data_IF_961035269908
#
_entry.id   IF_961035269908
#
_cell.length_a   1.000
_cell.length_b   1.000
_cell.length_c   1.000
_cell.angle_alpha   90.00
_cell.angle_beta   90.00
_cell.angle_gamma   90.00
#
_symmetry.space_group_name_H-M   'P 1'
#
loop_
_entity.id
_entity.type
_entity.pdbx_description
1 polymer ?
#
# COMPACT_ATOMS: atom_id res chain seq x y z
N UNK A 1 -29.03 8.28 1.28
CA UNK A 1 -28.32 7.08 1.58
C UNK A 1 -26.82 7.17 2.00
N UNK A 2 -26.68 6.73 3.28
CA UNK A 2 -25.12 6.30 3.30
C UNK A 2 -23.77 5.24 2.31
N UNK A 3 -23.29 6.13 0.91
CA UNK A 3 -22.79 5.10 0.03
C UNK A 3 -21.56 4.33 0.89
N UNK A 4 -21.16 3.05 0.58
CA UNK A 4 -19.92 2.27 1.18
C UNK A 4 -18.78 2.61 -0.33
N UNK A 5 -17.81 2.56 -0.20
CA UNK A 5 -16.60 2.05 -0.97
C UNK A 5 -16.13 1.22 -0.61
N UNK A 6 -15.84 0.09 -2.04
CA UNK A 6 -15.27 -0.93 -1.67
C UNK A 6 -13.77 -0.66 -2.03
N UNK A 7 -12.69 -0.66 -1.78
CA UNK A 7 -11.60 -1.04 -2.06
C UNK A 7 -10.80 -2.59 -2.29
N UNK A 8 -10.87 -2.89 -3.32
CA UNK A 8 -10.27 -4.68 -3.58
C UNK A 8 -8.82 -4.71 -3.56
N UNK A 9 -8.34 -5.21 -2.70
CA UNK A 9 -7.08 -5.26 -2.50
C UNK A 9 -6.47 -6.86 -3.27
N UNK A 10 -7.24 -7.27 -3.30
CA UNK A 10 -6.91 -9.07 -4.25
C UNK A 10 -5.73 -8.93 -5.33
N UNK A 11 -5.59 -8.08 -5.87
CA UNK A 11 -4.58 -7.77 -7.67
C UNK A 11 -3.61 -7.69 -6.51
N UNK A 12 -3.25 -6.89 -5.25
CA UNK A 12 -2.13 -6.90 -4.79
C UNK A 12 -1.83 -8.05 -3.48
N UNK A 13 -2.84 -7.67 -2.32
CA UNK A 13 -2.63 -8.31 -1.06
C UNK A 13 -3.18 -9.98 -1.32
N UNK A 14 -4.20 -10.50 -2.11
CA UNK A 14 -4.55 -11.35 -2.51
C UNK A 14 -3.41 -12.57 -3.21
N UNK A 15 -2.94 -11.67 -4.12
CA UNK A 15 -1.92 -12.07 -5.38
C UNK A 15 -0.14 -12.55 -4.32
N UNK A 16 0.27 -11.89 -3.38
CA UNK A 16 1.64 -11.94 -2.49
C UNK A 16 1.07 -13.15 -1.47
N UNK A 17 -0.07 -13.86 -1.61
CA UNK A 17 0.12 -14.83 -0.43
C UNK A 17 -0.54 -16.16 -1.29
N UNK A 18 -0.40 -16.21 -2.53
CA UNK A 18 -0.48 -17.65 -3.33
C UNK A 18 0.92 -17.37 -3.55
N UNK A 19 1.06 -19.28 -3.66
CA UNK A 19 2.07 -19.83 -4.40
C UNK A 19 2.27 -19.65 -6.16
N UNK A 20 1.08 -19.23 -6.72
CA UNK A 20 1.37 -19.14 -8.36
C UNK A 20 1.32 -17.65 -8.27
N UNK A 21 2.99 -17.50 -9.46
CA UNK A 21 3.12 -16.29 -9.79
C UNK A 21 2.40 -16.35 -11.19
N UNK A 22 1.45 -15.35 -11.25
CA UNK A 22 0.54 -14.55 -12.32
C UNK A 22 1.58 -13.62 -13.37
N UNK A 23 1.10 -13.84 -14.52
CA UNK A 23 2.09 -13.16 -15.35
C UNK A 23 1.07 -11.91 -15.58
N UNK A 24 1.81 -10.54 -16.17
CA UNK A 24 1.39 -8.90 -16.42
C UNK A 24 0.02 -9.48 -17.10
N UNK A 25 -0.08 -10.37 -18.15
CA UNK A 25 -1.39 -10.34 -18.80
C UNK A 25 -2.24 -11.24 -17.92
N UNK A 26 -2.38 -12.02 -17.15
CA UNK A 26 -3.18 -12.50 -15.90
C UNK A 26 -3.97 -11.77 -15.23
N UNK A 27 -2.71 -11.04 -14.54
CA UNK A 27 -3.25 -9.75 -13.60
C UNK A 27 -3.83 -8.75 -14.38
N UNK A 28 -4.10 -8.32 -15.84
CA UNK A 28 -4.56 -7.66 -16.34
C UNK A 28 -5.81 -7.88 -16.53
N UNK A 29 -5.99 -9.12 -17.04
CA UNK A 29 -7.79 -9.93 -17.17
C UNK A 29 -8.17 -9.72 -15.84
N UNK A 30 -7.72 -10.37 -14.96
CA UNK A 30 -7.70 -10.15 -13.32
C UNK A 30 -8.23 -9.23 -13.09
N UNK A 31 -7.69 -7.92 -12.99
CA UNK A 31 -8.40 -6.63 -12.68
C UNK A 31 -9.29 -5.86 -13.39
N UNK A 32 -9.44 -6.19 -14.79
CA UNK A 32 -10.61 -6.04 -15.95
C UNK A 32 -11.59 -6.72 -15.28
N UNK A 33 -11.35 -8.17 -14.87
CA UNK A 33 -12.73 -8.53 -14.56
C UNK A 33 -13.39 -8.29 -13.47
N UNK A 34 -12.23 -7.68 -12.34
CA UNK A 34 -13.21 -6.96 -11.19
C UNK A 34 -13.45 -5.78 -11.31
N UNK A 35 -13.17 -4.89 -12.47
CA UNK A 35 -13.84 -3.60 -12.85
C UNK A 35 -15.47 -4.10 -13.60
N UNK A 36 -15.31 -4.88 -14.34
CA UNK A 36 -16.76 -5.34 -14.43
C UNK A 36 -17.34 -5.78 -13.42
N UNK A 37 -17.18 -6.59 -12.51
CA UNK A 37 -18.12 -6.22 -11.40
C UNK A 37 -18.46 -5.17 -10.66
N UNK A 38 -18.44 -3.94 -11.11
CA UNK A 38 -18.83 -2.76 -10.32
C UNK A 38 -17.98 -2.57 -9.53
N UNK A 39 -16.95 -3.09 -9.36
CA UNK A 39 -15.23 -2.58 -8.33
C UNK A 39 -15.03 -1.27 -8.54
N UNK A 40 -14.92 -0.14 -8.13
CA UNK A 40 -14.19 1.47 -8.59
C UNK A 40 -12.98 1.63 -8.05
N UNK A 41 -12.85 0.92 -7.23
CA UNK A 41 -11.43 1.18 -6.14
C UNK A 41 -10.91 0.07 -6.35
N UNK A 42 -9.18 -0.09 -6.50
CA UNK A 42 -8.20 -1.64 -6.69
C UNK A 42 -6.92 -0.60 -6.54
N UNK A 43 -6.25 -1.77 -5.44
CA UNK A 43 -5.17 -1.86 -4.97
C UNK A 43 -4.12 -3.21 -6.61
N UNK A 44 -3.62 -2.21 -7.04
CA UNK A 44 -3.36 -3.15 -8.16
C UNK A 44 -2.08 -3.82 -8.37
N UNK A 45 -1.32 -3.60 -7.11
CA UNK A 45 -0.19 -3.86 -6.92
C UNK A 45 0.59 -3.24 -6.27
N UNK A 46 2.24 -3.64 -5.95
CA UNK A 46 3.45 -3.08 -5.06
C UNK A 46 4.56 -2.41 -6.02
N UNK A 47 5.27 -1.34 -6.06
CA UNK A 47 6.78 -1.75 -5.94
C UNK A 47 7.57 -1.41 -5.49
N UNK A 48 7.95 -2.95 -4.84
CA UNK A 48 8.46 -3.57 -3.61
C UNK A 48 9.68 -4.12 -4.96
N UNK A 49 10.87 -4.50 -4.41
CA UNK A 49 11.98 -5.42 -4.48
C UNK A 49 11.48 -6.74 -5.01
N UNK A 50 11.15 -7.24 -6.93
CA UNK A 50 10.55 -8.41 -7.15
C UNK A 50 11.39 -9.45 -6.85
N UNK A 51 12.38 -9.27 -6.71
CA UNK A 51 13.38 -10.24 -6.17
C UNK A 51 12.67 -11.23 -4.22
N UNK A 52 12.30 -9.81 -3.61
CA UNK A 52 11.25 -10.17 -2.79
C UNK A 52 10.25 -10.67 -2.51
N UNK A 53 9.33 -10.43 -3.67
CA UNK A 53 7.84 -10.26 -3.79
C UNK A 53 7.87 -10.43 -5.41
N UNK A 54 8.28 -11.60 -5.70
CA UNK A 54 7.92 -12.22 -7.32
C UNK A 54 6.46 -12.11 -8.03
N UNK A 55 5.59 -12.14 -6.92
CA UNK A 55 4.17 -11.55 -7.52
C UNK A 55 4.07 -10.60 -7.87
N UNK A 56 4.18 -9.68 -7.15
CA UNK A 56 4.72 -7.95 -7.63
C UNK A 56 5.48 -7.69 -8.50
N UNK A 57 6.32 -8.48 -9.36
CA UNK A 57 7.27 -8.05 -10.52
C UNK A 57 6.22 -7.28 -11.66
N UNK A 58 6.86 -6.39 -12.28
CA UNK A 58 6.41 -5.74 -13.42
C UNK A 58 4.94 -5.17 -13.02
N UNK A 59 5.08 -4.75 -11.82
CA UNK A 59 3.36 -3.21 -11.31
C UNK A 59 3.48 -2.29 -12.08
N UNK A 60 5.19 -1.81 -12.83
CA UNK A 60 5.06 -0.48 -13.55
C UNK A 60 4.27 -0.97 -14.54
N UNK A 61 4.83 -2.25 -15.75
CA UNK A 61 4.28 -2.53 -17.03
C UNK A 61 2.97 -2.92 -16.76
N UNK A 62 2.21 -3.15 -15.65
CA UNK A 62 1.16 -3.31 -15.47
C UNK A 62 -0.01 -2.15 -15.51
N UNK A 63 0.35 -1.60 -14.98
CA UNK A 63 0.28 -0.14 -14.52
C UNK A 63 -0.12 0.80 -16.10
N UNK A 64 1.25 0.61 -16.84
CA UNK A 64 1.22 1.37 -18.05
C UNK A 64 0.20 0.74 -19.10
N UNK A 65 -0.18 -0.64 -19.04
CA UNK A 65 -0.95 -1.16 -19.43
C UNK A 65 -2.79 -0.91 -19.54
N UNK A 66 -2.83 -1.32 -18.12
CA UNK A 66 -3.70 -0.42 -18.20
C UNK A 66 -4.78 0.93 -17.99
N UNK A 67 -3.75 1.63 -18.10
CA UNK A 67 -3.73 2.82 -18.37
C UNK A 67 -3.73 3.89 -16.95
N UNK A 68 -3.35 5.67 -17.30
CA UNK A 68 -3.80 5.95 -15.73
C UNK A 68 -5.14 6.01 -15.22
N UNK A 69 -5.46 5.45 -14.80
CA UNK A 69 -7.14 5.67 -13.93
C UNK A 69 -7.06 6.59 -12.32
N UNK A 70 -7.30 7.19 -11.95
CA UNK A 70 -7.52 7.60 -10.64
C UNK A 70 -8.26 7.10 -9.48
N UNK A 71 -9.13 5.79 -10.08
CA UNK A 71 -8.97 4.76 -8.98
C UNK A 71 -8.19 3.66 -8.69
N UNK A 72 -6.86 3.46 -9.27
CA UNK A 72 -6.19 2.48 -8.87
C UNK A 72 -4.96 2.97 -7.84
N UNK A 73 -4.81 2.25 -7.15
CA UNK A 73 -3.41 2.61 -5.98
C UNK A 73 -2.11 1.90 -6.41
N UNK A 74 -1.20 1.76 -5.92
CA UNK A 74 -0.09 1.07 -5.77
C UNK A 74 0.34 0.69 -4.24
N UNK A 75 1.04 0.20 -3.76
CA UNK A 75 1.53 -0.30 -2.38
C UNK A 75 3.06 0.49 -2.82
N UNK A 76 3.65 1.10 -1.62
CA UNK A 76 5.31 1.16 -1.41
C UNK A 76 5.89 1.20 -0.51
N UNK A 77 6.92 0.31 -0.44
CA UNK A 77 7.43 0.25 0.86
C UNK A 77 8.40 1.46 1.59
N UNK A 78 8.60 2.10 0.18
CA UNK A 78 9.95 3.33 0.95
C UNK A 78 9.66 4.66 -0.29
N UNK A 79 10.85 5.22 -0.20
CA UNK A 79 11.62 6.67 -0.90
C UNK A 79 11.67 5.93 -2.57
N UNK A 80 12.36 4.93 -2.62
CA UNK A 80 12.28 4.48 -4.04
C UNK A 80 11.33 3.74 -4.88
N UNK A 81 10.30 2.96 -4.02
CA UNK A 81 9.40 2.92 -4.49
C UNK A 81 8.29 4.05 -5.03
N UNK A 82 8.24 5.57 -3.81
CA UNK A 82 7.67 6.39 -4.42
C UNK A 82 8.63 7.12 -5.78
N UNK A 83 9.43 7.02 -5.97
CA UNK A 83 9.98 7.78 -7.33
C UNK A 83 9.75 6.72 -8.53
N UNK A 84 9.66 5.78 -8.12
CA UNK A 84 8.65 4.79 -9.58
C UNK A 84 7.06 4.99 -9.75
N UNK A 85 6.29 5.19 -8.47
CA UNK A 85 5.27 5.96 -8.76
C UNK A 85 4.96 7.50 -9.45
N UNK A 86 5.89 8.26 -9.15
CA UNK A 86 5.62 9.46 -9.85
C UNK A 86 6.31 9.28 -11.15
N UNK A 87 7.26 8.53 -11.59
CA UNK A 87 7.61 8.10 -13.06
C UNK A 87 6.12 7.38 -13.43
N UNK A 88 5.62 6.71 -12.82
CA UNK A 88 4.31 6.68 -13.59
C UNK A 88 3.02 6.53 -13.37
N UNK A 89 3.89 8.27 -13.06
CA UNK A 89 2.06 9.11 -13.38
C UNK A 89 1.00 8.47 -11.78
N UNK A 90 1.43 7.78 -10.99
CA UNK A 90 0.39 7.25 -10.04
C UNK A 90 -0.46 8.31 -9.07
N UNK A 91 -1.36 7.99 -8.93
CA UNK A 91 -2.43 8.94 -8.48
C UNK A 91 -2.57 8.61 -7.01
N UNK A 92 -2.55 7.55 -6.63
CA UNK A 92 -3.02 7.11 -4.98
C UNK A 92 -2.10 6.12 -4.72
N UNK A 93 -1.01 6.56 -3.55
CA UNK A 93 0.20 5.55 -3.01
C UNK A 93 -0.49 4.72 -1.39
N UNK A 94 -0.56 3.82 -1.51
CA UNK A 94 -0.15 2.96 0.07
C UNK A 94 0.98 2.65 0.76
N UNK A 95 0.98 3.00 1.78
CA UNK A 95 2.18 2.88 3.01
C UNK A 95 2.03 1.98 3.97
N UNK A 96 2.69 0.59 4.35
CA UNK A 96 2.20 0.29 5.28
C UNK A 96 2.97 0.27 6.52
N UNK A 97 2.46 0.75 8.04
CA UNK A 97 3.24 0.71 8.86
C UNK A 97 2.67 -0.39 10.54
N UNK A 98 3.58 -1.64 10.15
CA UNK A 98 3.45 -2.49 11.40
C UNK A 98 3.14 -1.76 12.88
N UNK A 99 2.34 -1.81 13.56
CA UNK A 99 2.63 -0.67 14.47
C UNK A 99 3.82 -1.42 16.01
N UNK A 100 4.31 -2.52 15.80
CA UNK A 100 5.48 -3.18 16.71
C UNK A 100 6.65 -3.15 15.54
N UNK A 101 8.00 -3.30 16.31
CA UNK A 101 9.20 -2.93 16.01
C UNK A 101 9.62 -4.31 15.29
N UNK A 102 9.33 -5.99 15.94
CA UNK A 102 9.56 -6.79 15.59
C UNK A 102 8.48 -6.78 14.13
N UNK A 103 7.26 -6.70 14.07
CA UNK A 103 6.87 -7.06 12.46
C UNK A 103 7.03 -6.21 11.77
N UNK A 104 7.24 -4.53 11.86
CA UNK A 104 7.85 -3.24 10.96
C UNK A 104 9.30 -4.37 9.95
N UNK A 105 10.19 -4.52 11.42
CA UNK A 105 11.54 -4.94 10.70
C UNK A 105 11.45 -6.38 10.19
N UNK A 106 10.80 -6.90 10.07
CA UNK A 106 10.23 -8.17 9.64
C UNK A 106 9.48 -7.65 8.48
N UNK A 107 9.03 -7.01 7.92
CA UNK A 107 7.92 -6.30 6.70
C UNK A 107 8.72 -5.74 6.10
N UNK A 108 9.82 -4.55 5.93
CA UNK A 108 10.37 -3.57 5.53
C UNK A 108 11.31 -3.32 5.96
N UNK A 109 12.19 -4.29 6.78
CA UNK A 109 13.30 -3.93 7.68
C UNK A 109 13.62 -2.50 8.02
N UNK A 110 12.80 -2.09 9.07
CA UNK A 110 12.89 -0.47 9.74
C UNK A 110 12.37 -0.97 10.74
N UNK A 111 12.65 0.20 11.61
CA UNK A 111 11.79 0.03 13.28
C UNK A 111 10.45 1.39 12.94
N UNK A 112 9.79 1.09 13.35
CA UNK A 112 8.40 2.17 13.70
C UNK A 112 8.93 3.73 13.23
N UNK A 113 9.15 4.24 14.09
CA UNK A 113 10.20 5.38 14.21
C UNK A 113 11.13 5.99 12.87
N UNK A 114 11.67 4.85 12.38
CA UNK A 114 12.36 5.21 11.13
C UNK A 114 11.63 5.25 9.85
N UNK A 115 10.78 4.29 9.78
CA UNK A 115 9.09 4.66 9.06
C UNK A 115 8.72 5.56 9.10
N UNK A 116 8.21 6.06 10.04
CA UNK A 116 7.16 7.35 10.31
C UNK A 116 8.12 8.47 9.42
N UNK A 117 9.51 8.56 9.93
CA UNK A 117 9.98 9.50 9.56
C UNK A 117 10.27 9.21 7.80
N UNK A 118 10.34 8.53 7.36
CA UNK A 118 10.50 8.03 6.01
C UNK A 118 9.37 8.99 5.44
N UNK A 119 7.77 8.12 5.93
CA UNK A 119 6.73 8.50 5.72
C UNK A 119 6.11 9.86 6.23
N UNK A 120 6.79 10.62 6.44
CA UNK A 120 7.02 12.46 7.10
C UNK A 120 6.99 13.45 5.28
N UNK A 121 8.61 12.49 5.13
CA UNK A 121 8.92 12.46 4.10
C UNK A 121 8.62 12.34 2.72
N UNK A 122 7.44 11.09 2.32
CA UNK A 122 7.21 10.91 1.20
C UNK A 122 5.59 11.13 0.91
N UNK A 123 4.88 11.74 2.23
CA UNK A 123 3.69 12.48 2.08
C UNK A 123 3.99 14.10 1.84
N UNK A 124 5.04 14.49 2.27
CA UNK A 124 5.48 15.80 1.90
C UNK A 124 5.06 16.18 0.57
N UNK A 125 6.57 14.85 -0.06
CA UNK A 125 6.40 14.80 -1.55
C UNK A 125 5.41 14.54 -2.23
N UNK A 126 4.81 14.00 -2.05
CA UNK A 126 3.37 13.40 -2.63
C UNK A 126 2.04 14.69 -2.80
N UNK A 127 2.06 15.36 -1.53
CA UNK A 127 1.43 16.32 -1.77
C UNK A 127 1.91 17.90 -2.95
N UNK A 128 2.90 17.56 -2.62
CA UNK A 128 3.22 18.25 -3.94
C UNK A 128 2.93 18.25 -5.23
N UNK A 129 3.32 16.74 -5.64
CA UNK A 129 3.04 15.82 -6.66
C UNK A 129 1.32 15.49 -6.82
N UNK A 130 0.68 16.34 -6.07
CA UNK A 130 -0.93 15.92 -5.99
C UNK A 130 -1.30 14.26 -6.03
N UNK A 131 -0.51 13.31 -5.12
CA UNK A 131 -0.49 11.98 -5.36
C UNK A 131 -0.92 11.71 -3.93
N UNK A 132 -2.56 11.25 -3.65
CA UNK A 132 -3.22 10.56 -2.46
C UNK A 132 -2.26 9.67 -2.09
N UNK A 133 -2.41 9.46 -0.58
CA UNK A 133 -1.64 8.91 0.29
C UNK A 133 -2.56 8.06 1.10
N UNK A 134 -2.67 6.77 1.28
CA UNK A 134 -3.31 5.97 2.12
C UNK A 134 -2.30 5.15 3.18
N UNK A 135 -2.38 5.36 4.53
CA UNK A 135 -1.46 4.34 5.37
C UNK A 135 -2.52 3.36 5.83
N UNK A 136 -1.81 1.44 5.66
CA UNK A 136 -2.94 0.87 6.60
C UNK A 136 -1.73 0.35 8.23
N UNK A 137 -2.41 0.65 8.90
CA UNK A 137 -1.79 -0.03 10.42
C UNK A 137 -1.86 -1.27 10.54
N UNK A 138 -1.26 -1.79 10.21
CA UNK A 138 -1.33 -3.12 10.61
C UNK A 138 -0.48 -3.65 11.38
N UNK A 139 -1.15 -4.84 12.29
CA UNK A 139 -1.00 -5.77 13.34
C UNK A 139 -1.64 -4.88 14.69
N UNK A 140 -2.53 -3.63 14.25
CA UNK A 140 -2.88 -2.95 15.40
C UNK A 140 -3.67 -3.78 16.57
N UNK A 141 -4.01 -4.69 16.42
CA UNK A 141 -4.51 -5.47 17.91
C UNK A 141 -3.95 -6.87 18.27
N UNK A 142 -3.07 -7.71 17.84
CA UNK A 142 -2.11 -8.65 17.96
C UNK A 142 -0.88 -8.95 16.97
N UNK A 143 0.05 -8.78 17.34
CA UNK A 143 0.99 -8.68 17.03
C UNK A 143 1.76 -10.21 16.83
N UNK A 144 1.71 -10.94 15.75
CA UNK A 144 2.23 -12.56 15.97
C UNK A 144 3.71 -12.75 16.75
N UNK A 145 4.56 -11.52 16.84
CA UNK A 145 5.49 -12.11 17.92
C UNK A 145 5.38 -11.33 18.99
N UNK A 146 5.13 -9.90 18.99
CA UNK A 146 4.48 -9.80 20.57
C UNK A 146 3.33 -9.66 21.33
N UNK A 147 2.30 -10.35 20.64
CA UNK A 147 1.01 -10.65 21.33
C UNK A 147 0.15 -9.49 21.53
N UNK A 148 -0.64 -9.02 22.27
CA UNK A 148 -1.64 -8.26 22.39
C UNK A 148 -0.92 -6.83 22.03
N UNK A 149 -1.76 -5.61 21.40
CA UNK A 149 -0.84 -4.78 21.22
C UNK A 149 -2.12 -3.59 22.09
N UNK A 150 -1.26 -2.66 22.72
CA UNK A 150 -2.12 -1.69 23.49
C UNK A 150 -2.75 -0.81 22.73
N UNK A 151 -4.02 -0.48 22.91
CA UNK A 151 -4.88 0.56 22.01
C UNK A 151 -4.55 2.19 22.03
N UNK A 152 -3.68 2.48 23.22
CA UNK A 152 -3.51 3.79 23.51
C UNK A 152 -2.12 3.95 22.56
N UNK A 153 -1.29 2.99 22.76
CA UNK A 153 -0.16 3.12 22.00
C UNK A 153 -0.34 3.15 20.12
N UNK A 154 -1.18 2.23 19.64
CA UNK A 154 -1.89 2.82 18.41
C UNK A 154 -2.40 3.68 17.75
N UNK A 155 -3.05 4.12 19.00
CA UNK A 155 -3.84 5.37 18.86
C UNK A 155 -2.77 6.77 18.73
N UNK A 156 -1.81 6.51 19.32
CA UNK A 156 -0.77 7.38 19.49
C UNK A 156 -0.01 7.36 18.12
N UNK A 157 0.34 6.74 17.48
CA UNK A 157 1.13 5.95 16.87
C UNK A 157 0.16 6.47 15.04
N UNK A 158 -0.80 6.16 15.70
CA UNK A 158 -1.51 6.52 14.51
C UNK A 158 -1.47 8.05 14.21
N UNK A 159 -1.87 8.74 15.50
CA UNK A 159 -1.72 10.45 15.25
C UNK A 159 -0.91 11.14 15.09
N UNK A 160 0.15 10.22 15.18
CA UNK A 160 1.73 10.78 14.08
C UNK A 160 1.84 10.77 13.14
N UNK A 161 0.98 9.63 12.39
CA UNK A 161 1.29 9.67 10.99
C UNK A 161 -0.49 10.79 10.44
N UNK A 162 -0.99 10.82 11.05
CA UNK A 162 -2.29 12.29 10.47
C UNK A 162 -1.44 13.02 10.76
N UNK A 163 -0.78 13.38 11.63
CA UNK A 163 0.27 14.77 12.13
C UNK A 163 1.27 15.02 10.42
N UNK A 164 1.35 13.80 10.10
CA UNK A 164 2.68 13.90 8.42
C UNK A 164 1.56 14.52 7.60
N UNK A 165 0.20 14.45 8.14
CA UNK A 165 -0.49 14.57 6.87
C UNK A 165 -1.41 14.03 5.98
N UNK A 166 -1.31 12.56 6.35
CA UNK A 166 -2.12 11.15 5.62
C UNK A 166 -3.47 11.73 4.86
N UNK A 167 -3.92 11.48 4.29
CA UNK A 167 -4.83 11.41 3.39
C UNK A 167 -6.38 10.71 4.12
N UNK A 168 -5.70 9.37 4.17
CA UNK A 168 -6.62 8.35 4.41
C UNK A 168 -5.57 7.09 5.19
N UNK A 169 -6.77 6.59 6.29
CA UNK A 169 -6.02 5.84 7.59
C UNK A 169 -6.73 4.11 7.23
N UNK A 170 -6.66 3.59 7.10
CA UNK A 170 -6.75 1.97 7.30
C UNK A 170 -6.45 1.05 8.59
N UNK A 171 -7.43 0.91 9.20
CA UNK A 171 -7.01 -0.09 10.41
C UNK A 171 -7.61 -1.45 10.26
#
# INVERSE_FOLDING_TARGET
>A
MNSVLINEVGPRDGLQNIEAVLSISERFELIRSIEKSGIQSLEIGSFVNPKAVPAMSGTDKLFKKLGNQSNYSVLIPNTKGFDIAVNNNVKEICLVLCVTDSMNRKNINKSVSESICEFNEIIKKARIKNIRTKCYISVAFHCPYEGKVDLGYVTDLTNQIIDCGIDEIVI
#
